data_IF_192588230783
#
_entry.id   IF_192588230783
#
_cell.length_a   1.000
_cell.length_b   1.000
_cell.length_c   1.000
_cell.angle_alpha   90.00
_cell.angle_beta   90.00
_cell.angle_gamma   90.00
#
_symmetry.space_group_name_H-M   'P 1'
#
loop_
_entity.id
_entity.type
_entity.pdbx_description
1 polymer ?
#
# COMPACT_ATOMS: atom_id res chain seq x y z
N UNK A 1 -16.01 32.38 -20.47
CA UNK A 1 -15.98 31.19 -20.54
C UNK A 1 -14.54 30.87 -20.34
N UNK A 2 -13.52 30.70 -19.59
CA UNK A 2 -12.38 30.48 -19.20
C UNK A 2 -12.27 28.97 -18.93
N UNK A 3 -11.87 28.11 -19.79
CA UNK A 3 -12.18 27.02 -19.75
C UNK A 3 -10.25 26.67 -19.22
N UNK A 4 -10.27 26.02 -18.37
CA UNK A 4 -9.10 25.84 -17.45
C UNK A 4 -7.89 24.89 -18.17
N UNK A 5 -7.08 26.17 -18.62
CA UNK A 5 -5.57 26.02 -18.86
C UNK A 5 -4.69 25.05 -17.49
N UNK A 6 -5.21 23.96 -16.63
CA UNK A 6 -4.15 23.37 -15.70
C UNK A 6 -5.22 22.07 -15.65
N UNK A 7 -5.69 21.28 -17.19
CA UNK A 7 -6.40 20.28 -16.80
C UNK A 7 -4.87 18.90 -17.11
N UNK A 8 -4.50 18.86 -16.00
CA UNK A 8 -3.81 17.31 -16.29
C UNK A 8 -3.81 16.85 -17.01
N UNK A 9 -3.65 16.04 -17.88
CA UNK A 9 -3.81 15.42 -18.37
C UNK A 9 -3.97 13.93 -17.63
N UNK A 10 -4.83 13.76 -17.45
CA UNK A 10 -4.90 11.85 -16.19
C UNK A 10 -4.51 11.13 -17.26
N UNK A 11 -2.75 10.45 -17.20
CA UNK A 11 -2.42 9.81 -18.47
C UNK A 11 -3.39 8.17 -18.53
N UNK A 12 -3.24 7.24 -19.09
CA UNK A 12 -3.93 6.04 -19.25
C UNK A 12 -3.45 5.41 -17.86
N UNK A 13 -4.79 5.27 -17.17
CA UNK A 13 -4.46 4.07 -16.22
C UNK A 13 -5.44 2.96 -16.78
N UNK A 14 -4.99 2.15 -16.24
CA UNK A 14 -5.50 0.80 -16.20
C UNK A 14 -6.52 0.62 -15.33
N UNK A 15 -8.08 0.17 -15.61
CA UNK A 15 -9.53 -0.14 -15.21
C UNK A 15 -9.10 -0.62 -13.66
N UNK A 16 -8.26 -1.73 -13.65
CA UNK A 16 -7.58 -2.55 -12.14
C UNK A 16 -7.02 -1.14 -11.58
N UNK A 17 -6.70 -0.55 -12.16
CA UNK A 17 -5.65 0.34 -11.00
C UNK A 17 -6.91 1.41 -10.62
N UNK A 18 -7.97 1.93 -11.09
CA UNK A 18 -8.29 2.73 -10.87
C UNK A 18 -9.39 1.92 -10.00
N UNK A 19 -10.09 1.11 -9.95
CA UNK A 19 -10.97 0.57 -9.66
C UNK A 19 -10.23 -0.25 -8.14
N UNK A 20 -9.19 0.14 -7.32
CA UNK A 20 -9.11 -0.45 -6.49
C UNK A 20 -9.44 0.71 -4.96
N UNK A 21 -10.35 -0.03 -4.15
CA UNK A 21 -10.85 0.12 -3.25
C UNK A 21 -9.90 1.19 -2.40
N UNK A 22 -10.81 2.50 -1.67
CA UNK A 22 -10.19 3.43 -0.68
C UNK A 22 -9.95 3.29 0.44
N UNK A 23 -11.12 2.20 0.95
CA UNK A 23 -11.73 1.97 2.29
C UNK A 23 -11.37 0.36 2.96
N UNK A 24 -10.91 -0.01 4.01
CA UNK A 24 -11.20 -1.59 4.31
C UNK A 24 -12.63 -2.03 3.80
N UNK A 25 -13.77 -1.18 3.58
CA UNK A 25 -15.26 -1.74 3.84
C UNK A 25 -15.16 -1.88 2.17
N UNK A 26 -14.71 -0.86 1.41
CA UNK A 26 -14.97 -1.30 -0.26
C UNK A 26 -13.58 -2.84 -0.57
N UNK A 27 -13.49 -3.70 0.56
CA UNK A 27 -12.46 -4.80 0.18
C UNK A 27 -13.12 -5.58 -0.24
N UNK A 28 -13.44 -6.64 -1.37
CA UNK A 28 -14.12 -7.51 -1.42
C UNK A 28 -13.32 -8.65 -1.25
N UNK A 29 -14.33 -10.02 -0.88
CA UNK A 29 -13.54 -11.57 -0.23
C UNK A 29 -13.12 -11.28 0.65
N UNK A 30 -12.11 -10.86 1.19
CA UNK A 30 -11.55 -10.85 2.25
C UNK A 30 -12.75 -10.96 3.96
N UNK A 31 -13.40 -10.74 4.09
CA UNK A 31 -14.43 -10.21 5.54
C UNK A 31 -13.69 -11.54 6.72
N UNK A 32 -13.54 -12.61 6.33
CA UNK A 32 -12.94 -13.27 7.44
C UNK A 32 -11.77 -12.79 7.77
N UNK A 33 -10.68 -11.92 7.38
CA UNK A 33 -9.53 -11.48 7.62
C UNK A 33 -9.98 -9.35 8.42
N UNK A 34 -10.41 -9.08 7.58
CA UNK A 34 -10.56 -7.62 7.96
C UNK A 34 -12.34 -7.34 7.95
N UNK A 35 -13.50 -8.00 8.45
CA UNK A 35 -14.65 -7.84 8.57
C UNK A 35 -14.78 -7.52 9.95
N UNK A 36 -15.92 -6.63 10.46
CA UNK A 36 -16.26 -6.36 11.81
C UNK A 36 -15.36 -6.76 12.86
N UNK A 37 -14.66 -6.55 14.00
CA UNK A 37 -14.62 -6.88 15.29
C UNK A 37 -13.23 -7.99 14.67
N UNK A 38 -12.86 -8.46 13.20
CA UNK A 38 -11.75 -9.21 13.57
C UNK A 38 -10.58 -8.92 13.87
N UNK A 39 -9.73 -9.26 14.60
CA UNK A 39 -8.46 -9.08 14.92
C UNK A 39 -7.45 -7.89 13.97
N UNK A 40 -7.36 -8.24 12.80
CA UNK A 40 -6.46 -7.64 11.90
C UNK A 40 -7.13 -6.26 11.62
N UNK A 41 -9.08 -6.25 11.31
CA UNK A 41 -9.38 -4.57 11.35
C UNK A 41 -9.21 -4.08 12.35
N UNK A 42 -9.04 -4.67 13.59
CA UNK A 42 -9.39 -3.72 14.91
C UNK A 42 -7.19 -2.80 15.27
N UNK A 43 -6.51 -4.00 14.78
CA UNK A 43 -4.87 -4.06 14.65
C UNK A 43 -5.00 -2.30 14.07
N UNK A 44 -5.56 -2.68 12.65
CA UNK A 44 -5.11 -1.50 11.34
C UNK A 44 -5.76 -0.57 12.03
N UNK A 45 -6.80 -0.44 12.51
CA UNK A 45 -7.52 0.78 12.73
C UNK A 45 -7.14 1.53 14.05
N UNK A 46 -6.41 0.71 14.82
CA UNK A 46 -6.00 1.06 16.25
C UNK A 46 -4.28 1.70 15.71
N UNK A 47 -3.99 1.72 14.97
CA UNK A 47 -2.52 1.74 13.94
C UNK A 47 -1.91 1.15 14.28
N UNK A 48 -2.03 -0.50 14.89
CA UNK A 48 -1.06 -0.79 15.20
C UNK A 48 -0.53 -1.92 14.58
N UNK A 49 0.05 -1.71 13.19
CA UNK A 49 0.54 -2.17 11.72
C UNK A 49 1.63 -3.45 12.24
N UNK A 50 1.64 -4.23 12.19
CA UNK A 50 2.93 -5.19 12.06
C UNK A 50 3.06 -5.65 10.86
N UNK A 51 4.67 -6.25 10.48
CA UNK A 51 5.07 -6.77 9.72
C UNK A 51 4.72 -7.82 9.52
N UNK A 52 3.70 -8.15 7.83
CA UNK A 52 3.08 -9.51 7.66
C UNK A 52 3.70 -9.91 6.52
N UNK A 53 3.02 -11.32 6.13
CA UNK A 53 3.58 -12.06 5.05
C UNK A 53 1.95 -11.78 4.29
N UNK A 54 1.72 -11.60 2.94
CA UNK A 54 0.65 -11.51 2.24
C UNK A 54 0.56 -12.99 1.60
N UNK A 55 -0.04 -13.81 1.45
CA UNK A 55 -0.34 -15.37 0.72
C UNK A 55 -1.61 -15.56 0.00
N UNK A 56 -1.18 -15.82 -1.24
CA UNK A 56 -2.16 -16.15 -2.12
C UNK A 56 -2.27 -15.96 -3.63
N UNK A 57 -2.87 -16.59 -4.47
CA UNK A 57 -2.93 -16.47 -5.98
C UNK A 57 -2.79 -14.95 -6.60
N UNK A 58 -2.34 -14.87 -7.74
CA UNK A 58 -2.12 -14.05 -8.43
C UNK A 58 -3.42 -13.27 -8.41
N UNK A 59 -3.46 -11.70 -8.32
CA UNK A 59 -5.30 -11.11 -8.79
C UNK A 59 -6.22 -11.05 -6.59
N UNK A 60 -5.92 -11.68 -6.16
CA UNK A 60 -6.41 -11.55 -4.60
C UNK A 60 -6.23 -10.62 -3.95
N UNK A 61 -6.01 -9.32 -4.69
CA UNK A 61 -5.94 -8.28 -3.81
C UNK A 61 -4.03 -7.94 -2.81
N UNK A 62 -3.51 -8.94 -3.31
CA UNK A 62 -2.57 -8.27 -1.74
C UNK A 62 -2.07 -6.75 -1.95
N UNK A 63 -1.80 -6.38 -3.39
CA UNK A 63 -1.01 -5.28 -3.14
C UNK A 63 -2.19 -3.94 -2.65
N UNK A 64 -3.32 -4.30 -3.08
CA UNK A 64 -4.06 -3.55 -2.74
C UNK A 64 -4.67 -3.41 -1.64
N UNK A 65 -4.86 -4.49 -0.62
CA UNK A 65 -4.70 -4.82 0.58
C UNK A 65 -3.18 -3.59 1.27
N UNK A 66 -1.97 -3.79 1.28
CA UNK A 66 -0.91 -3.24 1.53
C UNK A 66 -1.83 -1.85 1.79
N UNK A 67 -2.02 -1.14 0.20
CA UNK A 67 -2.32 0.04 0.26
C UNK A 67 -3.16 1.02 0.81
N UNK A 68 -4.34 -0.15 1.38
CA UNK A 68 -5.35 0.12 1.78
C UNK A 68 -4.68 0.46 3.49
N UNK A 69 -4.09 -0.31 3.85
CA UNK A 69 -3.37 -0.32 5.35
C UNK A 69 -2.74 0.92 5.18
N UNK A 70 -1.81 1.21 4.18
CA UNK A 70 -1.26 2.42 4.47
C UNK A 70 -2.30 3.69 4.85
N UNK A 71 -2.68 3.69 4.02
CA UNK A 71 -3.90 4.65 4.23
C UNK A 71 -5.04 4.84 5.56
N UNK A 72 -5.01 3.73 6.03
CA UNK A 72 -5.81 3.33 7.41
C UNK A 72 -4.65 4.28 8.24
N UNK A 73 -3.65 3.39 8.24
CA UNK A 73 -2.39 4.10 9.51
C UNK A 73 -2.06 5.35 9.18
N UNK A 74 -2.27 6.25 8.53
CA UNK A 74 -1.50 7.46 7.80
C UNK A 74 -0.25 7.30 7.35
N UNK A 75 0.00 6.17 6.94
CA UNK A 75 1.21 6.02 6.07
C UNK A 75 1.91 6.47 5.10
N UNK A 76 3.28 6.40 4.69
CA UNK A 76 3.56 6.90 3.42
C UNK A 76 3.79 5.03 2.71
N UNK A 77 3.44 5.11 1.98
CA UNK A 77 3.40 3.99 0.86
C UNK A 77 4.60 3.83 -0.11
N UNK A 78 5.61 2.69 0.42
CA UNK A 78 6.32 2.53 -0.68
C UNK A 78 6.38 1.31 -1.62
N UNK A 79 6.98 1.19 -2.83
CA UNK A 79 6.91 -0.63 -3.19
C UNK A 79 7.74 -0.94 -4.32
N UNK A 80 8.66 -1.98 -3.69
CA UNK A 80 9.56 -2.79 -4.44
C UNK A 80 9.06 -4.37 -4.84
N UNK A 81 9.72 -4.25 -6.15
CA UNK A 81 9.64 -5.97 -6.70
C UNK A 81 10.96 -6.81 -6.76
N UNK A 82 10.51 -7.48 -5.38
CA UNK A 82 11.90 -8.71 -5.09
C UNK A 82 12.65 -9.36 -6.20
N UNK A 83 11.85 -9.44 -7.33
CA UNK A 83 12.35 -9.94 -8.77
C UNK A 83 13.66 -9.08 -9.60
N UNK A 84 13.19 -7.94 -9.38
CA UNK A 84 14.17 -6.52 -9.87
C UNK A 84 14.85 -5.87 -8.97
N UNK A 85 14.44 -5.89 -7.92
CA UNK A 85 15.12 -5.22 -6.81
C UNK A 85 16.39 -5.96 -6.25
N UNK A 86 17.64 -5.32 -5.77
CA UNK A 86 18.71 -5.87 -4.92
C UNK A 86 18.90 -5.22 -3.90
N UNK A 87 20.11 -5.73 -3.36
CA UNK A 87 20.04 -5.24 -1.74
C UNK A 87 20.33 -3.43 -1.51
N UNK A 88 20.74 -2.80 -3.14
CA UNK A 88 21.05 -1.58 -3.18
C UNK A 88 19.97 -0.57 -2.94
N UNK A 89 18.76 -1.41 -3.97
CA UNK A 89 17.51 -0.33 -4.02
C UNK A 89 16.31 -0.43 -2.44
N UNK A 90 16.68 -1.67 -1.92
CA UNK A 90 16.49 -1.90 -0.29
C UNK A 90 16.51 -0.76 0.70
N UNK A 91 18.34 -1.00 0.58
CA UNK A 91 18.88 0.74 1.57
C UNK A 91 18.20 1.78 1.03
N UNK A 92 18.19 2.02 0.00
CA UNK A 92 18.02 3.49 -0.56
C UNK A 92 16.51 3.91 -0.48
N UNK A 93 15.55 2.84 -0.22
CA UNK A 93 14.03 2.97 0.01
C UNK A 93 14.17 3.19 1.86
N UNK A 94 14.44 2.62 2.78
CA UNK A 94 15.28 2.73 3.96
C UNK A 94 15.80 3.88 4.25
N UNK A 95 16.41 4.45 3.46
CA UNK A 95 16.81 5.55 3.74
C UNK A 95 15.97 7.11 3.55
N UNK A 96 15.24 6.89 2.49
CA UNK A 96 13.90 7.92 2.15
C UNK A 96 13.15 7.52 3.61
N UNK A 97 12.65 6.28 3.72
CA UNK A 97 12.02 6.23 4.67
C UNK A 97 12.21 6.77 6.01
N UNK A 98 13.54 6.94 6.66
CA UNK A 98 14.14 7.42 7.59
C UNK A 98 14.04 9.18 7.56
N UNK A 99 14.24 9.79 6.53
CA UNK A 99 14.00 11.14 6.04
C UNK A 99 13.13 11.66 5.97
N UNK A 100 11.74 11.20 5.85
CA UNK A 100 10.73 11.37 6.12
C UNK A 100 10.22 10.80 7.80
N UNK A 101 10.83 9.77 8.36
CA UNK A 101 9.90 9.80 9.49
C UNK A 101 10.93 11.21 10.37
N UNK A 102 11.79 11.89 9.96
CA UNK A 102 12.78 12.93 10.85
C UNK A 102 12.20 14.05 10.48
N UNK A 103 11.99 14.51 9.04
CA UNK A 103 11.20 15.80 8.58
C UNK A 103 9.78 16.07 8.68
N UNK A 104 9.24 14.85 8.94
CA UNK A 104 7.89 14.78 8.42
C UNK A 104 6.76 14.14 9.82
N UNK A 105 7.44 13.49 10.69
CA UNK A 105 6.94 12.01 12.03
C UNK A 105 6.12 11.16 11.41
N UNK A 106 6.10 11.21 9.94
CA UNK A 106 5.60 10.14 9.51
C UNK A 106 5.71 8.82 8.83
N UNK A 107 5.49 7.81 9.41
CA UNK A 107 6.08 6.31 9.29
C UNK A 107 6.07 5.95 7.58
N UNK A 108 6.74 5.17 7.09
CA UNK A 108 6.35 4.45 5.76
C UNK A 108 6.03 2.78 5.71
N UNK A 109 5.06 2.41 5.13
CA UNK A 109 4.81 0.76 4.87
C UNK A 109 5.96 0.70 3.77
N UNK A 110 6.78 -0.04 3.46
CA UNK A 110 7.45 -0.76 2.58
C UNK A 110 6.73 -2.33 2.50
N UNK A 111 6.07 -2.14 0.88
CA UNK A 111 5.30 -3.56 0.86
C UNK A 111 6.62 -4.12 -0.97
N UNK A 112 6.40 -5.14 -0.55
CA UNK A 112 7.77 -5.76 -1.07
C UNK A 112 6.87 -6.94 -2.03
N UNK A 113 6.53 -7.11 -3.54
CA UNK A 113 6.31 -7.68 -4.37
C UNK A 113 7.22 -9.29 -4.87
N UNK A 114 6.31 -10.35 -4.85
CA UNK A 114 7.19 -11.73 -5.38
C UNK A 114 8.22 -11.99 -4.41
N UNK A 115 8.39 -11.83 -2.94
CA UNK A 115 9.57 -12.45 -1.94
C UNK A 115 9.90 -13.16 -1.99
N UNK A 116 8.60 -13.84 -2.88
CA UNK A 116 9.20 -16.15 -2.81
C UNK A 116 10.30 -16.09 -3.86
N UNK A 117 10.73 -15.19 -4.78
CA UNK A 117 11.44 -15.40 -5.60
C UNK A 117 12.39 -14.68 -5.36
N UNK A 118 12.79 -14.36 -3.90
CA UNK A 118 14.28 -13.84 -3.57
C UNK A 118 15.24 -14.99 -2.67
#
# INVERSE_FOLDING_TARGET
MQDSLFQTETGFQPLAARMRPTSLEGYVGQAHLVGPGKPLRRAVEQGQLHSMILWGPPGVGKTTFARLLANVGDLSFETISAVLSGVKEIREVVERARNRKQSQGRDTLLFVDEVHRF
#
